data_IF_156795833267
#
_entry.id   IF_156795833267
#
_cell.length_a   1.000
_cell.length_b   1.000
_cell.length_c   1.000
_cell.angle_alpha   90.00
_cell.angle_beta   90.00
_cell.angle_gamma   90.00
#
_symmetry.space_group_name_H-M   'P 1'
#
loop_
_entity.id
_entity.type
_entity.pdbx_description
1 polymer ?
#
# COMPACT_ATOMS: atom_id res chain seq x y z
N UNK A 1 19.51 -18.55 -33.37
CA UNK A 1 18.67 -17.74 -32.07
C UNK A 1 19.11 -17.74 -31.16
N UNK A 2 19.97 -16.37 -30.72
CA UNK A 2 20.81 -16.18 -29.88
C UNK A 2 20.01 -15.05 -28.82
N UNK A 3 19.60 -14.06 -30.02
CA UNK A 3 18.39 -12.82 -29.64
C UNK A 3 17.22 -12.71 -28.62
N UNK A 4 16.27 -13.73 -29.07
CA UNK A 4 15.65 -14.70 -28.32
C UNK A 4 15.83 -14.97 -27.06
N UNK A 5 16.81 -15.28 -26.64
CA UNK A 5 17.36 -15.94 -25.41
C UNK A 5 17.64 -14.05 -24.25
N UNK A 6 18.18 -13.72 -25.25
CA UNK A 6 18.56 -12.55 -24.65
C UNK A 6 17.71 -11.85 -23.83
N UNK A 7 16.80 -11.54 -24.97
CA UNK A 7 15.13 -10.71 -24.70
C UNK A 7 14.33 -11.40 -23.51
N UNK A 8 14.46 -12.95 -23.58
CA UNK A 8 13.82 -13.40 -22.65
C UNK A 8 14.48 -13.38 -21.27
N UNK A 9 15.75 -13.40 -21.08
CA UNK A 9 16.50 -13.06 -20.05
C UNK A 9 16.25 -11.83 -19.29
N UNK A 10 16.45 -10.95 -20.02
CA UNK A 10 16.08 -9.21 -19.78
C UNK A 10 14.51 -9.22 -18.94
N UNK A 11 13.72 -9.98 -19.81
CA UNK A 11 12.41 -9.43 -19.41
C UNK A 11 12.31 -10.47 -17.74
N UNK A 12 13.22 -11.76 -17.49
CA UNK A 12 12.84 -11.64 -16.22
C UNK A 12 13.28 -11.55 -15.07
N UNK A 13 14.31 -10.82 -15.84
CA UNK A 13 15.38 -10.27 -14.93
C UNK A 13 15.09 -8.86 -14.16
N UNK A 14 14.24 -8.07 -15.31
CA UNK A 14 13.13 -7.07 -14.86
C UNK A 14 11.87 -7.21 -14.37
N UNK A 15 11.02 -8.67 -14.52
CA UNK A 15 10.30 -9.26 -13.27
C UNK A 15 10.57 -8.96 -12.21
N UNK A 16 12.06 -9.66 -11.83
CA UNK A 16 12.62 -9.95 -10.54
C UNK A 16 12.74 -8.42 -9.79
N UNK A 17 13.36 -8.12 -10.53
CA UNK A 17 13.80 -6.50 -10.03
C UNK A 17 12.51 -5.82 -9.44
N UNK A 18 11.42 -5.29 -10.54
CA UNK A 18 10.33 -5.32 -10.07
C UNK A 18 9.61 -5.48 -8.82
N UNK A 19 9.59 -6.78 -8.50
CA UNK A 19 9.01 -7.38 -7.22
C UNK A 19 10.08 -7.02 -6.38
N UNK A 20 11.18 -7.03 -6.46
CA UNK A 20 12.36 -6.60 -5.26
C UNK A 20 11.82 -5.24 -4.92
N UNK A 21 11.49 -4.49 -5.88
CA UNK A 21 11.55 -3.28 -5.60
C UNK A 21 9.90 -2.96 -4.88
N UNK A 22 8.95 -3.57 -5.42
CA UNK A 22 8.05 -3.34 -4.64
C UNK A 22 8.16 -4.21 -2.78
N UNK A 23 8.46 -5.26 -2.72
CA UNK A 23 9.02 -5.66 -1.55
C UNK A 23 9.78 -4.33 -1.06
N UNK A 24 10.67 -3.78 -1.30
CA UNK A 24 11.34 -2.81 -0.53
C UNK A 24 10.42 -1.58 -0.18
N UNK A 25 9.50 -1.25 -1.49
CA UNK A 25 8.82 0.07 -0.96
C UNK A 25 7.98 -0.83 0.48
N UNK A 26 7.20 -2.03 0.09
CA UNK A 26 6.37 -2.04 0.87
C UNK A 26 7.08 -2.05 2.51
N UNK A 27 8.42 -2.35 2.59
CA UNK A 27 8.79 -2.85 3.68
C UNK A 27 9.11 -1.25 4.56
N UNK A 28 9.14 -0.63 3.92
CA UNK A 28 9.74 0.96 3.90
C UNK A 28 8.48 1.52 4.39
N UNK A 29 7.08 1.43 3.48
CA UNK A 29 6.06 1.93 3.59
C UNK A 29 5.51 1.42 5.25
N UNK A 30 5.39 0.25 5.05
CA UNK A 30 5.29 -0.94 6.80
C UNK A 30 5.74 -0.15 7.74
N UNK A 31 7.12 0.07 8.03
CA UNK A 31 8.29 0.41 9.06
C UNK A 31 7.57 2.37 9.19
N UNK A 32 7.23 3.02 8.12
CA UNK A 32 6.69 4.21 8.16
C UNK A 32 5.68 4.74 8.61
N UNK A 33 4.87 3.66 8.38
CA UNK A 33 3.41 3.81 9.27
C UNK A 33 3.26 3.25 10.01
N UNK A 34 3.76 2.40 10.71
CA UNK A 34 3.90 1.42 12.18
C UNK A 34 3.70 2.82 13.04
N UNK A 35 4.08 3.99 13.24
CA UNK A 35 4.14 5.25 14.30
C UNK A 35 3.55 6.10 13.79
N UNK A 36 2.98 6.21 12.61
CA UNK A 36 2.58 7.40 11.94
C UNK A 36 0.97 7.55 12.57
N UNK A 37 0.52 9.11 12.51
CA UNK A 37 -0.87 9.83 12.72
C UNK A 37 -1.21 9.90 11.50
N UNK A 38 -2.79 10.02 11.48
CA UNK A 38 -3.60 9.92 10.02
C UNK A 38 -2.92 11.00 8.71
N UNK A 39 -2.05 11.82 9.40
CA UNK A 39 -1.36 12.86 8.70
C UNK A 39 -0.43 12.55 8.12
N UNK A 40 0.20 11.71 8.52
CA UNK A 40 1.22 11.06 8.13
C UNK A 40 0.57 9.52 7.26
N UNK A 41 -0.35 9.29 7.50
CA UNK A 41 -0.46 8.55 6.28
C UNK A 41 -1.76 8.97 5.12
N UNK A 42 -1.72 10.40 4.98
CA UNK A 42 -2.22 11.57 4.10
C UNK A 42 -1.19 11.77 3.46
N UNK A 43 0.14 12.20 4.02
CA UNK A 43 1.13 12.47 3.43
C UNK A 43 1.85 11.95 2.36
N UNK A 44 1.88 10.65 3.14
CA UNK A 44 2.99 9.66 2.64
C UNK A 44 2.13 8.07 1.60
N UNK A 45 0.65 8.24 1.77
CA UNK A 45 -0.16 7.25 0.58
C UNK A 45 -0.83 8.54 -0.37
N UNK A 46 -1.15 9.63 -0.05
CA UNK A 46 -1.65 10.53 -0.85
C UNK A 46 -2.80 9.72 -1.40
N UNK A 47 -3.60 10.52 -2.49
CA UNK A 47 -4.71 9.85 -3.62
C UNK A 47 -5.64 9.75 -2.85
N UNK A 48 -7.28 8.76 -3.24
CA UNK A 48 -7.81 8.72 -2.88
C UNK A 48 -8.03 8.19 -1.68
N UNK A 49 -8.68 8.45 -0.41
CA UNK A 49 -9.06 8.31 0.65
C UNK A 49 -10.52 8.02 0.88
N UNK A 50 -11.07 6.36 1.24
CA UNK A 50 -12.26 6.75 1.92
C UNK A 50 -11.90 6.34 2.96
N UNK A 51 -13.45 6.84 4.12
CA UNK A 51 -13.19 6.38 5.14
C UNK A 51 -14.59 5.84 5.44
N UNK A 52 -15.29 5.04 6.61
CA UNK A 52 -16.43 4.76 7.11
C UNK A 52 -16.29 4.69 8.64
N UNK A 53 -17.22 5.11 9.21
CA UNK A 53 -17.57 4.73 11.00
C UNK A 53 -17.29 3.25 11.16
N UNK A 54 -16.81 2.77 11.88
CA UNK A 54 -17.16 1.15 12.79
C UNK A 54 -17.78 0.84 13.81
N UNK A 55 -17.39 2.16 14.60
CA UNK A 55 -18.17 2.34 15.64
C UNK A 55 -18.19 3.75 16.41
N UNK A 56 -19.09 4.39 16.85
CA UNK A 56 -19.44 5.53 17.22
C UNK A 56 -17.90 6.77 17.56
N UNK A 57 -16.74 5.96 17.70
CA UNK A 57 -15.36 6.81 18.56
C UNK A 57 -14.33 6.28 17.11
N UNK A 58 -14.52 5.07 16.26
CA UNK A 58 -13.63 4.66 15.77
C UNK A 58 -14.03 4.94 13.87
N UNK A 59 -13.21 5.63 13.54
CA UNK A 59 -13.41 5.44 11.74
C UNK A 59 -11.98 4.57 11.14
N UNK A 60 -12.50 3.73 10.03
CA UNK A 60 -11.62 2.76 9.54
C UNK A 60 -11.24 3.58 7.86
N UNK A 61 -10.35 4.35 7.54
CA UNK A 61 -9.80 4.50 6.28
C UNK A 61 -9.14 3.38 5.45
N UNK A 62 -9.75 3.62 4.22
CA UNK A 62 -9.03 2.71 3.15
C UNK A 62 -8.15 3.25 2.06
N UNK A 63 -6.76 3.32 2.22
CA UNK A 63 -6.16 4.25 0.63
C UNK A 63 -5.90 3.31 0.14
N UNK A 64 -6.54 3.53 -1.39
CA UNK A 64 -5.49 3.15 -2.60
C UNK A 64 -4.59 3.86 -3.16
N UNK A 65 -3.23 3.16 -3.59
CA UNK A 65 -2.48 3.60 -4.06
C UNK A 65 -1.92 2.62 -5.31
N UNK A 66 -2.11 2.60 -6.11
CA UNK A 66 -1.14 1.98 -7.02
C UNK A 66 -1.69 0.53 -7.14
N UNK A 67 -0.62 -0.93 -6.44
CA UNK A 67 -1.22 -1.78 -6.24
C UNK A 67 -1.22 -2.15 -4.84
N UNK A 68 -1.18 -0.97 -3.70
CA UNK A 68 -1.31 -1.26 -2.25
C UNK A 68 -2.18 -0.17 -2.07
N UNK A 69 -3.32 -1.25 -1.61
CA UNK A 69 -4.50 -1.18 -0.64
C UNK A 69 -4.42 -1.25 1.11
N UNK A 70 -4.42 0.23 1.86
CA UNK A 70 -4.03 -0.10 3.31
C UNK A 70 -5.61 0.20 3.74
N UNK A 71 -5.36 -0.27 5.25
CA UNK A 71 -6.67 0.06 5.65
C UNK A 71 -6.22 -0.12 7.15
N UNK A 72 -6.23 1.25 7.88
CA UNK A 72 -6.04 1.70 9.33
C UNK A 72 -7.39 2.37 10.10
N UNK A 73 -7.03 1.88 10.86
CA UNK A 73 -8.23 2.30 12.21
C UNK A 73 -7.82 3.04 13.30
N UNK A 74 -8.74 4.72 13.05
CA UNK A 74 -8.34 5.76 13.72
C UNK A 74 -9.19 6.38 14.88
N UNK A 75 -9.58 6.42 15.98
CA UNK A 75 -9.94 7.70 16.74
C UNK A 75 -10.93 8.41 16.54
N UNK A 76 -11.96 9.29 16.37
CA UNK A 76 -12.30 10.65 15.71
C UNK A 76 -11.43 11.60 16.61
N UNK A 77 -10.69 11.60 17.59
CA UNK A 77 -9.21 12.41 17.80
C UNK A 77 -7.98 12.14 16.94
N UNK A 78 -7.82 11.58 15.97
CA UNK A 78 -6.95 11.27 14.74
C UNK A 78 -5.78 10.29 15.66
N UNK A 79 -6.02 9.63 16.72
CA UNK A 79 -4.82 8.95 17.21
C UNK A 79 -5.49 7.44 16.92
N UNK A 80 -4.59 6.56 16.36
CA UNK A 80 -4.09 5.44 15.38
C UNK A 80 -4.94 4.21 16.48
N UNK A 81 -5.88 3.61 16.47
CA UNK A 81 -5.88 2.30 17.44
C UNK A 81 -5.09 1.28 17.00
N UNK A 82 -3.91 0.60 18.20
CA UNK A 82 -3.43 -0.76 18.22
C UNK A 82 -4.06 -1.61 17.46
N UNK A 83 -4.32 -1.81 16.68
CA UNK A 83 -4.62 -3.46 15.78
C UNK A 83 -3.85 -3.37 14.78
N UNK A 84 -3.65 -4.88 14.00
CA UNK A 84 -2.56 -4.90 13.32
C UNK A 84 -2.88 -4.40 12.08
N UNK A 85 -1.75 -3.81 10.96
CA UNK A 85 -2.63 -3.44 9.55
C UNK A 85 -2.50 -4.26 9.13
N UNK A 86 -3.72 -4.44 8.02
CA UNK A 86 -4.11 -4.64 7.04
C UNK A 86 -3.63 -4.74 6.03
N UNK A 87 -2.36 -4.63 5.59
CA UNK A 87 -2.23 -4.31 4.04
C UNK A 87 -2.30 -5.38 3.03
N UNK A 88 -2.95 -4.99 2.29
CA UNK A 88 -3.96 -5.80 0.84
C UNK A 88 -3.36 -5.57 0.03
N UNK A 89 -2.16 -6.25 -0.66
CA UNK A 89 -1.94 -6.04 -1.98
C UNK A 89 -2.67 -6.43 -2.64
N UNK A 90 -3.81 -5.43 -3.36
CA UNK A 90 -4.49 -5.31 -4.64
C UNK A 90 -3.61 -5.97 -5.86
N UNK A 91 -3.27 -6.69 -6.02
CA UNK A 91 -3.19 -7.11 -7.62
C UNK A 91 -4.35 -6.84 -8.73
N UNK A 92 -5.19 -5.98 -8.37
CA UNK A 92 -5.91 -5.77 -9.51
C UNK A 92 -5.28 -5.03 -10.25
N UNK A 93 -5.47 -5.06 -11.69
CA UNK A 93 -5.37 -4.30 -12.80
C UNK A 93 -6.34 -2.98 -12.55
N UNK A 94 -5.45 -1.98 -12.05
CA UNK A 94 -6.03 -0.60 -12.39
C UNK A 94 -7.46 -0.37 -12.39
N UNK A 95 -8.35 -0.93 -12.63
CA UNK A 95 -9.64 -0.61 -13.10
C UNK A 95 -10.26 1.29 -12.58
N UNK A 96 -10.08 1.76 -13.91
CA UNK A 96 -10.63 3.20 -13.60
C UNK A 96 -11.51 3.10 -13.51
N UNK A 97 -12.51 3.97 -12.34
CA UNK A 97 -13.31 4.12 -11.63
C UNK A 97 -13.18 5.94 -11.94
#
# INVERSE_FOLDING_TARGET
>A
MPIVQKLLIICVVAYILYWLFAILYFCWLSVSLQKADIDKFREVLGGKCQYKYVNNEIRRYKWDKYWVVLRAHFTDDGKRVKRPFRFLIDIRPSCVF
#
